data_IF_064226493319
#
_entry.id   IF_064226493319
#
_cell.length_a   1.000
_cell.length_b   1.000
_cell.length_c   1.000
_cell.angle_alpha   90.00
_cell.angle_beta   90.00
_cell.angle_gamma   90.00
#
_symmetry.space_group_name_H-M   'P 1'
#
loop_
_entity.id
_entity.type
_entity.pdbx_description
1 polymer ?
#
# COMPACT_ATOMS: atom_id res chain seq x y z
N UNK A 1 20.04 3.29 -23.43
CA UNK A 1 18.47 3.32 -24.07
C UNK A 1 17.59 4.44 -23.61
N UNK A 2 16.55 4.89 -24.02
CA UNK A 2 15.76 5.45 -23.38
C UNK A 2 14.50 4.81 -23.89
N UNK A 3 13.67 4.27 -22.95
CA UNK A 3 12.15 3.55 -23.21
C UNK A 3 11.33 4.48 -22.57
N UNK A 4 9.85 4.68 -23.51
CA UNK A 4 9.02 5.13 -22.71
C UNK A 4 7.95 4.34 -22.28
N UNK A 5 7.73 4.24 -21.10
CA UNK A 5 6.72 3.31 -20.45
C UNK A 5 5.71 4.04 -19.73
N UNK A 6 4.67 3.16 -19.96
CA UNK A 6 3.00 3.96 -19.52
C UNK A 6 3.08 3.42 -18.00
N UNK A 7 2.53 4.27 -17.09
CA UNK A 7 2.64 4.56 -16.25
C UNK A 7 0.76 4.69 -15.59
N UNK A 8 0.63 4.19 -14.47
CA UNK A 8 -1.05 4.60 -14.17
C UNK A 8 -1.05 5.72 -13.16
N UNK A 9 -1.80 6.84 -13.37
CA UNK A 9 -1.42 7.90 -12.00
C UNK A 9 -2.98 7.89 -11.47
N UNK A 10 -3.13 8.39 -10.34
CA UNK A 10 -4.24 8.36 -9.79
C UNK A 10 -4.59 9.87 -9.15
N UNK A 11 -5.55 10.31 -9.64
CA UNK A 11 -6.12 11.40 -8.89
C UNK A 11 -6.98 11.17 -7.83
N UNK A 12 -6.98 11.99 -6.79
CA UNK A 12 -7.31 12.04 -5.41
C UNK A 12 -6.76 11.48 -4.22
N UNK A 13 -5.91 10.76 -4.37
CA UNK A 13 -4.75 10.19 -3.67
C UNK A 13 -5.83 9.20 -2.72
N UNK A 14 -5.46 9.29 -1.17
CA UNK A 14 -5.82 7.77 -0.66
C UNK A 14 -7.59 7.96 -0.05
N UNK A 15 -8.36 9.41 -0.58
CA UNK A 15 -9.27 9.15 -0.26
C UNK A 15 -9.93 8.26 -1.29
N UNK A 16 -9.41 7.67 -2.05
CA UNK A 16 -10.05 6.75 -3.45
C UNK A 16 -9.45 5.60 -3.56
N UNK A 17 -8.66 5.55 -2.62
CA UNK A 17 -7.86 3.91 -2.59
C UNK A 17 -8.78 2.92 -2.55
N UNK A 18 -9.94 2.76 -1.77
CA UNK A 18 -10.63 1.89 -1.18
C UNK A 18 -12.12 1.52 -2.70
N UNK A 19 -11.90 2.47 -3.37
CA UNK A 19 -12.54 2.52 -4.84
C UNK A 19 -11.71 2.07 -6.26
N UNK A 20 -10.48 2.46 -6.43
CA UNK A 20 -9.57 2.21 -7.05
C UNK A 20 -9.12 1.00 -7.47
N UNK A 21 -8.64 0.65 -6.03
CA UNK A 21 -8.02 -0.92 -6.10
C UNK A 21 -6.75 -0.45 -5.92
N UNK A 22 -6.26 -1.72 -6.63
CA UNK A 22 -4.50 -1.47 -7.15
C UNK A 22 -4.10 -1.99 -8.24
N UNK A 23 -2.99 -1.99 -8.83
CA UNK A 23 -2.33 -3.10 -9.40
C UNK A 23 -1.00 -3.64 -8.54
N UNK A 24 -1.16 -5.18 -9.62
CA UNK A 24 0.26 -6.23 -9.13
C UNK A 24 0.74 -7.14 -10.31
N UNK A 25 1.41 -7.62 -10.34
CA UNK A 25 2.18 -9.00 -11.12
C UNK A 25 0.83 -10.05 -11.42
N UNK A 26 0.84 -10.16 -12.93
CA UNK A 26 -0.25 -10.79 -12.95
C UNK A 26 0.37 -12.40 -12.55
N UNK A 27 -0.58 -13.35 -12.20
CA UNK A 27 -0.66 -14.30 -11.55
C UNK A 27 -0.25 -15.52 -12.85
N UNK A 28 -0.24 -16.41 -12.83
CA UNK A 28 -0.29 -17.88 -13.83
C UNK A 28 -1.69 -17.91 -14.25
N UNK A 29 -2.67 -18.45 -13.14
CA UNK A 29 -4.35 -18.26 -13.29
C UNK A 29 -4.71 -16.90 -14.06
N UNK A 30 -4.04 -15.96 -13.49
CA UNK A 30 -4.84 -15.01 -14.67
C UNK A 30 -4.39 -15.14 -15.87
N UNK A 31 -3.35 -15.35 -16.12
CA UNK A 31 -2.05 -15.27 -17.61
C UNK A 31 -3.15 -16.22 -18.40
N UNK A 32 -3.58 -17.01 -17.50
CA UNK A 32 -4.34 -18.49 -18.63
C UNK A 32 -5.65 -17.65 -18.62
N UNK A 33 -6.34 -16.92 -18.03
CA UNK A 33 -7.36 -16.68 -17.94
C UNK A 33 -7.62 -15.49 -19.23
N UNK A 34 -6.46 -14.56 -19.25
CA UNK A 34 -6.77 -13.03 -19.97
C UNK A 34 -5.96 -13.69 -21.56
N UNK A 35 -5.60 -14.50 -21.72
CA UNK A 35 -4.79 -15.18 -22.51
C UNK A 35 -3.63 -14.05 -23.66
N UNK A 36 -4.08 -13.44 -24.48
CA UNK A 36 -3.46 -13.05 -26.02
C UNK A 36 -3.68 -11.49 -25.37
N UNK A 37 -2.35 -11.27 -25.29
CA UNK A 37 -1.87 -9.48 -24.99
C UNK A 37 -1.30 -9.39 -23.65
N UNK A 38 -1.28 -10.31 -22.64
CA UNK A 38 -0.58 -10.40 -21.27
C UNK A 38 1.16 -11.46 -21.23
N UNK A 39 1.89 -10.86 -20.66
CA UNK A 39 2.72 -11.65 -20.79
C UNK A 39 3.00 -11.75 -18.79
N UNK A 40 3.85 -13.06 -18.44
CA UNK A 40 4.21 -13.11 -17.20
C UNK A 40 5.07 -11.81 -16.50
N UNK A 41 4.83 -10.56 -16.88
CA UNK A 41 5.62 -9.66 -16.21
C UNK A 41 4.54 -8.61 -16.65
N UNK A 42 3.75 -8.47 -16.97
CA UNK A 42 2.52 -8.01 -17.06
C UNK A 42 2.11 -7.38 -15.82
N UNK A 43 1.55 -6.28 -15.83
CA UNK A 43 1.07 -5.48 -14.46
C UNK A 43 -0.33 -5.38 -14.84
N UNK A 44 -1.19 -6.25 -13.65
CA UNK A 44 -3.21 -6.25 -13.91
C UNK A 44 -3.36 -5.59 -13.05
N UNK A 45 -4.57 -5.01 -12.83
CA UNK A 45 -5.88 -4.76 -11.76
C UNK A 45 -5.85 -5.70 -11.16
N UNK A 46 -5.78 -5.42 -9.33
CA UNK A 46 -6.33 -6.69 -8.39
C UNK A 46 -7.30 -6.77 -7.34
N UNK A 47 -7.79 -5.46 -7.90
CA UNK A 47 -8.94 -5.24 -7.02
C UNK A 47 -9.28 -3.80 -7.75
N UNK A 48 -11.10 -3.50 -7.22
CA UNK A 48 -11.99 -2.40 -7.51
C UNK A 48 -11.95 -2.13 -9.08
N UNK A 49 -11.50 -0.63 -8.90
CA UNK A 49 -12.04 -0.40 -10.80
C UNK A 49 -10.65 -0.92 -11.75
N UNK A 50 -9.50 -0.73 -10.66
CA UNK A 50 -8.24 -1.19 -11.64
C UNK A 50 -8.35 -2.47 -12.02
N UNK A 51 -9.15 -3.48 -11.44
CA UNK A 51 -9.17 -4.74 -11.62
C UNK A 51 -10.69 -4.86 -13.13
N UNK A 52 -11.47 -4.15 -12.45
CA UNK A 52 -12.91 -4.24 -13.39
C UNK A 52 -12.67 -3.56 -14.72
N UNK A 53 -11.56 -2.40 -14.82
CA UNK A 53 -11.57 -2.21 -15.97
C UNK A 53 -9.80 -2.18 -16.57
N UNK A 54 -9.81 -3.11 -16.00
CA UNK A 54 -8.22 -3.48 -16.62
C UNK A 54 -7.87 -3.63 -18.15
N UNK A 55 -9.10 -4.25 -18.81
CA UNK A 55 -8.99 -4.22 -20.27
C UNK A 55 -9.16 -2.86 -21.12
N UNK A 56 -9.68 -1.91 -20.43
CA UNK A 56 -9.53 -0.44 -20.91
C UNK A 56 -7.98 0.15 -20.44
N UNK A 57 -7.55 0.47 -19.52
CA UNK A 57 -6.37 0.62 -18.36
C UNK A 57 -4.88 0.42 -19.03
N UNK A 58 -4.94 -1.61 -19.33
CA UNK A 58 -3.92 -2.15 -19.68
C UNK A 58 -2.98 -1.34 -21.34
N UNK A 59 -4.12 -1.35 -22.23
CA UNK A 59 -3.31 -0.88 -23.77
C UNK A 59 -2.89 -2.04 -24.48
N UNK A 60 -1.92 -1.39 -25.30
CA UNK A 60 -1.81 -2.42 -25.85
C UNK A 60 -0.03 -2.85 -26.01
N UNK A 61 0.64 -4.07 -25.89
CA UNK A 61 2.16 -3.88 -25.68
C UNK A 61 2.61 -4.06 -27.69
N UNK A 62 3.65 -3.35 -27.26
CA UNK A 62 4.15 -3.21 -28.54
C UNK A 62 5.12 -4.41 -28.74
N UNK A 63 5.03 -4.76 -29.99
CA UNK A 63 6.42 -5.74 -30.73
C UNK A 63 7.26 -5.56 -31.27
N UNK A 64 8.58 -6.11 -30.71
CA UNK A 64 9.93 -6.13 -31.89
C UNK A 64 10.60 -7.12 -32.56
N UNK A 65 11.06 -7.25 -33.24
CA UNK A 65 11.69 -8.78 -34.03
C UNK A 65 13.18 -8.31 -34.27
N UNK A 66 13.77 -10.04 -33.43
CA UNK A 66 15.33 -9.34 -33.27
C UNK A 66 16.02 -11.00 -33.75
N UNK A 67 17.00 -11.04 -34.68
CA UNK A 67 17.71 -12.29 -34.66
C UNK A 67 18.64 -12.08 -33.25
N UNK A 68 18.24 -13.02 -33.04
CA UNK A 68 19.65 -13.25 -31.45
C UNK A 68 20.22 -14.83 -31.77
N UNK A 69 21.63 -14.59 -31.68
CA UNK A 69 22.84 -16.11 -31.95
C UNK A 69 22.88 -16.81 -30.77
N UNK A 70 23.27 -17.95 -30.67
CA UNK A 70 22.98 -18.92 -29.46
C UNK A 70 23.24 -18.64 -28.49
N UNK A 71 24.32 -17.15 -28.24
CA UNK A 71 24.85 -16.63 -26.72
C UNK A 71 23.98 -15.61 -26.34
N UNK A 72 22.40 -15.30 -27.02
CA UNK A 72 21.62 -14.71 -26.51
C UNK A 72 22.16 -12.89 -27.14
N UNK A 73 23.19 -12.54 -28.41
CA UNK A 73 23.21 -11.89 -28.46
C UNK A 73 22.40 -11.65 -29.71
N UNK A 74 21.75 -9.95 -29.70
CA UNK A 74 21.32 -9.44 -31.40
C UNK A 74 21.93 -9.42 -32.35
N UNK A 75 22.13 -10.39 -33.44
CA UNK A 75 22.32 -10.19 -34.83
C UNK A 75 22.04 -9.46 -35.86
N UNK A 76 20.62 -9.43 -35.39
CA UNK A 76 20.10 -8.48 -36.42
C UNK A 76 18.82 -7.89 -35.60
N UNK A 77 18.33 -6.75 -35.73
CA UNK A 77 17.28 -5.90 -35.48
C UNK A 77 16.21 -5.55 -37.04
N UNK A 78 15.12 -6.41 -36.80
CA UNK A 78 14.19 -6.01 -38.33
C UNK A 78 13.15 -4.61 -37.79
N UNK A 79 13.30 -4.21 -36.40
CA UNK A 79 12.64 -2.96 -35.72
C UNK A 79 11.42 -3.20 -35.33
N UNK A 80 10.71 -2.46 -34.56
CA UNK A 80 9.16 -2.63 -33.99
C UNK A 80 8.77 -3.02 -35.32
N UNK A 81 7.70 -3.71 -35.24
CA UNK A 81 6.06 -4.33 -35.89
C UNK A 81 5.56 -4.00 -35.27
N UNK A 82 4.88 -3.66 -34.71
CA UNK A 82 3.84 -3.02 -33.73
C UNK A 82 4.14 -1.92 -32.45
N UNK A 83 3.42 -0.95 -32.91
CA UNK A 83 3.93 0.34 -32.07
C UNK A 83 3.29 0.13 -30.57
N UNK A 84 3.89 0.40 -29.09
CA UNK A 84 2.79 0.21 -28.27
C UNK A 84 1.92 1.49 -28.15
N UNK A 85 0.22 0.99 -27.31
CA UNK A 85 -0.69 2.23 -26.84
C UNK A 85 -0.69 2.09 -26.21
N UNK A 86 -0.82 3.22 -25.62
CA UNK A 86 -0.88 3.42 -23.79
C UNK A 86 -2.63 3.18 -23.76
N UNK A 87 -3.12 2.64 -22.79
CA UNK A 87 -4.55 2.50 -21.84
C UNK A 87 -5.19 3.74 -21.84
N UNK A 88 -6.60 3.84 -22.00
CA UNK A 88 -7.22 5.08 -21.85
C UNK A 88 -8.03 5.13 -20.80
N UNK A 89 -7.83 6.81 -20.65
CA UNK A 89 -8.39 7.84 -19.50
C UNK A 89 -9.87 6.76 -19.05
N UNK A 90 -9.92 6.68 -18.04
CA UNK A 90 -11.33 6.80 -17.12
C UNK A 90 -11.75 7.85 -15.97
N UNK A 91 -12.55 8.47 -16.70
CA UNK A 91 -13.29 9.06 -15.80
C UNK A 91 -14.63 8.98 -14.89
N UNK A 92 -14.73 9.46 -13.63
CA UNK A 92 -15.50 8.93 -12.69
C UNK A 92 -16.55 9.57 -12.27
N UNK A 93 -18.04 9.62 -12.43
CA UNK A 93 -18.82 10.24 -12.41
C UNK A 93 -19.05 10.78 -10.61
N UNK A 94 -17.82 9.96 -9.40
CA UNK A 94 -17.84 10.88 -8.19
C UNK A 94 -17.01 11.88 -8.04
N UNK A 95 -18.15 13.10 -7.16
CA UNK A 95 -17.68 14.17 -6.99
C UNK A 95 -16.36 14.16 -6.07
N UNK A 96 -14.62 14.51 -6.46
CA UNK A 96 -13.83 14.48 -6.10
C UNK A 96 -13.89 15.16 -4.20
N UNK A 97 -14.35 16.36 -4.17
CA UNK A 97 -13.85 17.81 -3.01
C UNK A 97 -14.91 16.52 -2.08
N UNK A 98 -16.19 16.13 -2.33
CA UNK A 98 -17.23 15.31 -1.65
C UNK A 98 -16.72 13.95 -1.00
N UNK A 99 -15.84 13.49 -1.89
CA UNK A 99 -14.76 11.94 -1.31
C UNK A 99 -13.87 12.34 -0.45
N UNK A 100 -12.80 13.67 -0.58
CA UNK A 100 -12.02 14.19 0.22
C UNK A 100 -12.40 14.22 1.55
N UNK A 101 -13.66 14.97 1.30
CA UNK A 101 -14.25 15.15 2.34
C UNK A 101 -14.89 14.39 3.20
N UNK A 102 -15.50 13.62 2.95
CA UNK A 102 -16.05 12.22 3.70
C UNK A 102 -15.02 11.07 4.06
N UNK A 103 -14.12 11.34 3.44
CA UNK A 103 -12.47 10.64 4.06
C UNK A 103 -12.22 11.39 5.12
N UNK A 104 -12.26 12.69 5.11
CA UNK A 104 -11.54 13.19 6.40
C UNK A 104 -12.04 13.10 7.38
N UNK A 105 -13.35 13.41 7.03
CA UNK A 105 -14.52 13.11 8.28
C UNK A 105 -14.48 11.41 8.69
N UNK A 106 -14.47 10.82 7.82
CA UNK A 106 -14.34 9.68 8.92
C UNK A 106 -13.20 9.29 9.49
N UNK A 107 -12.28 9.91 9.22
CA UNK A 107 -11.05 9.51 10.01
C UNK A 107 -10.85 10.29 11.00
N UNK A 108 -11.23 11.83 10.92
CA UNK A 108 -11.56 12.04 12.29
C UNK A 108 -12.39 11.70 13.30
N UNK A 109 -13.63 11.01 12.68
CA UNK A 109 -14.56 10.43 13.76
C UNK A 109 -13.96 9.07 14.14
N UNK A 110 -12.59 8.14 13.35
CA UNK A 110 -12.60 6.89 13.88
C UNK A 110 -11.52 7.43 15.21
N UNK A 111 -10.59 8.49 14.63
CA UNK A 111 -9.76 9.13 15.76
C UNK A 111 -10.37 9.49 17.29
N UNK A 112 -11.98 10.22 16.81
CA UNK A 112 -12.20 10.51 17.79
C UNK A 112 -13.07 9.67 18.79
N UNK A 113 -13.24 8.28 18.15
CA UNK A 113 -13.75 6.87 18.99
C UNK A 113 -12.90 6.29 19.47
N UNK A 114 -11.61 6.36 18.98
CA UNK A 114 -10.71 5.71 19.25
C UNK A 114 -9.79 6.18 20.76
N UNK A 115 -10.08 7.50 20.70
CA UNK A 115 -9.83 8.60 22.05
C UNK A 115 -10.52 8.50 23.24
N UNK A 116 -11.80 8.44 22.73
CA UNK A 116 -12.64 8.32 23.73
C UNK A 116 -13.12 6.88 24.62
N UNK A 117 -12.16 6.15 23.63
CA UNK A 117 -12.36 4.46 24.30
C UNK A 117 -10.82 4.05 25.10
N UNK A 118 -10.10 5.23 24.54
CA UNK A 118 -8.76 4.51 25.20
C UNK A 118 -8.57 4.80 26.78
N UNK A 119 -7.96 3.28 27.42
CA UNK A 119 -7.40 3.44 28.69
C UNK A 119 -6.27 3.30 29.01
N UNK A 120 -5.66 3.77 30.21
CA UNK A 120 -4.08 3.64 30.61
C UNK A 120 -3.93 2.07 31.35
N UNK A 121 -4.67 1.35 30.29
CA UNK A 121 -4.81 -0.66 30.92
C UNK A 121 -3.44 -1.40 29.89
N UNK A 122 -3.12 -2.45 30.62
CA UNK A 122 -2.12 -3.47 30.12
C UNK A 122 -3.33 -4.39 28.79
N UNK A 123 -3.77 -4.61 29.17
CA UNK A 123 -5.01 -5.38 28.77
C UNK A 123 -6.64 -5.06 29.27
N UNK A 124 -7.63 -5.69 28.34
CA UNK A 124 -8.96 -5.20 28.54
C UNK A 124 -9.76 -6.54 27.88
N UNK A 125 -10.74 -6.96 29.40
CA UNK A 125 -11.52 -8.14 29.13
C UNK A 125 -12.54 -8.25 28.13
N UNK A 126 -12.76 -8.42 27.07
CA UNK A 126 -13.59 -8.23 26.20
C UNK A 126 -14.75 -9.12 26.35
N UNK A 127 -14.52 -10.21 27.10
CA UNK A 127 -15.89 -11.10 27.42
C UNK A 127 -16.64 -10.58 28.86
N UNK A 128 -15.96 -10.06 29.53
CA UNK A 128 -16.58 -9.67 30.78
C UNK A 128 -17.41 -8.47 30.07
N UNK A 129 -17.74 -7.69 28.92
CA UNK A 129 -18.86 -6.89 28.52
C UNK A 129 -19.92 -7.68 27.99
N UNK A 130 -21.36 -6.89 27.80
CA UNK A 130 -22.09 -7.81 26.91
C UNK A 130 -22.53 -6.95 25.90
N UNK A 131 -22.12 -5.31 25.98
CA UNK A 131 -22.34 -4.57 25.28
C UNK A 131 -21.44 -3.66 24.07
N UNK A 132 -21.33 -3.88 23.27
CA UNK A 132 -19.86 -3.66 22.03
C UNK A 132 -19.28 -1.95 22.39
N UNK A 133 -20.60 -0.92 23.54
CA UNK A 133 -20.41 0.19 23.54
C UNK A 133 -19.02 0.24 24.90
N UNK A 134 -19.69 -0.68 25.17
CA UNK A 134 -18.40 -0.73 26.55
C UNK A 134 -17.11 -1.19 26.28
N UNK A 135 -16.81 -1.67 25.30
CA UNK A 135 -15.54 -2.32 25.07
C UNK A 135 -14.86 -0.67 24.61
N UNK A 136 -13.37 -1.41 25.65
CA UNK A 136 -12.25 -0.40 25.98
C UNK A 136 -10.70 -0.69 25.35
N UNK A 137 -10.14 0.33 24.56
CA UNK A 137 -9.05 -0.04 23.82
C UNK A 137 -7.87 -0.10 24.97
N UNK A 138 -7.18 -0.77 25.59
CA UNK A 138 -5.54 -0.76 26.20
C UNK A 138 -4.61 0.14 25.06
N UNK A 139 -4.10 1.11 25.99
CA UNK A 139 -2.85 2.14 25.59
C UNK A 139 -1.85 1.03 25.23
N UNK A 140 -1.55 0.09 25.89
CA UNK A 140 -1.08 -1.19 25.24
C UNK A 140 -1.21 -1.84 23.99
N UNK A 141 -2.09 -2.05 23.65
CA UNK A 141 -2.42 -2.31 22.23
C UNK A 141 -2.41 -1.48 21.10
N UNK A 142 -2.66 0.09 21.71
CA UNK A 142 -2.23 0.98 20.42
C UNK A 142 -0.77 1.00 20.30
N UNK A 143 -0.04 1.26 21.26
CA UNK A 143 1.79 1.21 20.82
C UNK A 143 1.88 -0.02 20.66
N UNK A 144 1.86 -1.32 20.66
CA UNK A 144 1.61 -2.78 19.55
C UNK A 144 1.51 -2.53 18.83
N UNK A 145 0.38 -1.78 18.50
CA UNK A 145 -0.07 -1.70 16.52
C UNK A 145 0.87 -0.76 15.90
N UNK A 146 1.39 0.61 17.11
CA UNK A 146 2.03 1.78 15.95
C UNK A 146 3.16 0.81 15.78
N UNK A 147 4.11 0.05 16.89
CA UNK A 147 5.41 -0.65 16.69
C UNK A 147 5.22 -1.76 15.38
N UNK A 148 4.25 -2.82 16.01
CA UNK A 148 4.09 -3.80 14.77
C UNK A 148 3.98 -3.39 13.67
N UNK A 149 3.18 -2.03 13.14
CA UNK A 149 3.26 -1.46 11.39
C UNK A 149 3.91 -0.54 11.43
N UNK A 150 5.30 -0.49 12.07
CA UNK A 150 6.52 0.12 12.03
C UNK A 150 5.81 1.95 11.58
N UNK A 151 4.71 2.03 12.27
CA UNK A 151 4.42 3.61 11.93
C UNK A 151 5.28 4.17 13.53
N UNK A 152 6.14 3.78 14.00
CA UNK A 152 7.33 4.35 15.08
C UNK A 152 8.36 3.63 14.76
N UNK A 153 9.21 4.27 14.20
CA UNK A 153 11.00 3.94 13.96
C UNK A 153 11.44 4.33 15.08
N UNK A 154 11.90 3.18 15.76
CA UNK A 154 12.25 3.08 17.26
C UNK A 154 13.89 3.13 17.23
N UNK A 155 14.49 3.13 15.89
CA UNK A 155 16.06 3.30 15.58
C UNK A 155 16.27 4.97 15.43
N UNK A 156 15.14 5.34 15.29
CA UNK A 156 15.75 6.91 15.19
C UNK A 156 15.90 7.74 16.81
N UNK A 157 15.28 7.11 17.83
CA UNK A 157 15.65 7.41 18.97
C UNK A 157 16.55 7.38 19.52
N UNK A 158 17.51 6.83 18.62
CA UNK A 158 19.33 7.01 19.62
C UNK A 158 19.82 7.90 18.45
N UNK A 159 18.89 8.41 17.48
CA UNK A 159 19.57 9.37 16.67
C UNK A 159 20.01 10.58 17.59
N UNK A 160 20.95 11.53 16.34
CA UNK A 160 20.70 12.95 16.91
C UNK A 160 20.13 14.11 16.88
N UNK A 161 18.97 13.48 15.95
CA UNK A 161 17.31 13.66 15.10
C UNK A 161 16.02 13.70 16.63
N UNK A 162 16.51 12.84 17.42
CA UNK A 162 15.72 12.21 18.14
C UNK A 162 15.05 13.64 19.08
N UNK A 163 13.30 13.66 19.25
CA UNK A 163 13.15 14.30 20.05
C UNK A 163 13.46 14.06 21.53
N UNK A 164 13.25 15.21 22.68
CA UNK A 164 13.54 15.09 23.41
C UNK A 164 12.74 14.09 24.67
N UNK A 165 11.18 13.34 24.28
CA UNK A 165 10.36 12.24 24.32
C UNK A 165 10.98 10.86 23.94
N UNK A 166 11.38 10.85 22.78
CA UNK A 166 12.45 9.74 22.03
C UNK A 166 13.33 9.23 22.81
N UNK A 167 14.02 10.23 23.26
CA UNK A 167 14.98 10.05 23.92
C UNK A 167 14.87 9.79 25.49
N UNK A 168 13.94 9.97 25.72
CA UNK A 168 13.54 9.47 27.43
C UNK A 168 12.81 8.12 27.59
N UNK A 169 12.31 7.81 26.36
CA UNK A 169 11.82 6.77 26.36
C UNK A 169 12.97 5.80 25.86
N UNK A 170 13.99 6.09 25.28
CA UNK A 170 14.76 5.14 24.72
C UNK A 170 15.88 4.57 25.87
N UNK A 171 16.31 5.94 26.81
CA UNK A 171 16.96 5.89 28.61
C UNK A 171 16.14 4.98 29.53
N UNK A 172 14.90 4.73 29.31
CA UNK A 172 14.07 4.29 30.51
C UNK A 172 14.23 2.66 29.98
N UNK A 173 13.62 2.38 28.46
CA UNK A 173 13.90 1.30 27.78
C UNK A 173 15.14 0.36 27.91
N UNK A 174 16.39 1.69 27.38
CA UNK A 174 17.49 0.23 28.07
C UNK A 174 18.13 0.11 29.62
N UNK A 175 17.23 1.47 30.91
CA UNK A 175 17.84 1.11 32.17
C UNK A 175 16.90 -0.38 32.12
N UNK A 176 15.52 -0.81 31.95
CA UNK A 176 14.53 -1.63 32.12
C UNK A 176 15.81 -2.81 31.46
N UNK A 177 15.92 -2.68 30.37
CA UNK A 177 16.96 -3.83 29.47
C UNK A 177 17.84 -4.68 30.57
N UNK A 178 18.82 -3.39 30.63
CA UNK A 178 20.03 -3.67 31.65
C UNK A 178 19.58 -4.00 32.84
N UNK A 179 18.60 -4.06 33.70
CA UNK A 179 18.04 -4.45 34.79
C UNK A 179 17.29 -6.41 34.42
N UNK A 180 17.31 -5.92 33.47
CA UNK A 180 16.46 -7.83 33.22
C UNK A 180 17.11 -8.68 32.91
N UNK A 181 18.62 -8.17 32.02
CA UNK A 181 19.77 -8.80 31.26
C UNK A 181 20.64 -9.18 32.55
N UNK A 182 20.54 -8.30 33.87
CA UNK A 182 21.68 -8.50 34.81
C UNK A 182 20.81 -8.98 35.66
N UNK A 183 19.62 -9.79 36.13
CA UNK A 183 19.28 -10.73 36.25
C UNK A 183 19.75 -12.12 35.77
#
# INVERSE_FOLDING_TARGET
DVSEESIRVYEGGEAFASILGYTGKISAAELEEKGEGYTAESIVGKAGLEQYLDDVLQGENGRQEVYIDNMGRTVQDLGVTEEPRAGRDVYLSIDMDLQQKAYETLERKIADILVENLINAKTFDKAAVNDTTEIRIPVYDVYTALLTNGLIDTSHFQEGGASETEREVYQRFSERRDQVLGE
#
